data_IF_367501087797
#
_entry.id   IF_367501087797
#
_cell.length_a   1.000
_cell.length_b   1.000
_cell.length_c   1.000
_cell.angle_alpha   90.00
_cell.angle_beta   90.00
_cell.angle_gamma   90.00
#
_symmetry.space_group_name_H-M   'P 1'
#
loop_
_entity.id
_entity.type
_entity.pdbx_description
1 polymer ?
#
# COMPACT_ATOMS: atom_id res chain seq x y z
N UNK A 1 -3.37 13.19 8.83
CA UNK A 1 -3.60 12.07 8.55
C UNK A 1 -5.47 11.99 9.07
N UNK A 2 -6.42 10.75 8.88
CA UNK A 2 -7.75 11.24 9.73
C UNK A 2 -7.42 10.27 10.84
N UNK A 3 -7.99 10.65 12.13
CA UNK A 3 -8.45 10.59 13.32
C UNK A 3 -9.25 9.52 13.73
N UNK A 4 -9.72 8.23 12.54
CA UNK A 4 -9.87 7.11 12.74
C UNK A 4 -9.85 6.62 13.78
N UNK A 5 -10.12 5.52 14.39
CA UNK A 5 -10.21 4.52 15.36
C UNK A 5 -9.38 3.32 14.81
N UNK A 6 -8.37 2.73 15.37
CA UNK A 6 -7.63 1.42 14.92
C UNK A 6 -8.82 0.38 15.30
N UNK A 7 -9.37 -0.84 15.44
CA UNK A 7 -10.26 -1.73 15.56
C UNK A 7 -9.38 -3.08 15.70
N UNK A 8 -10.02 -3.42 16.76
CA UNK A 8 -8.95 -5.06 17.54
C UNK A 8 -9.87 -5.63 17.85
N UNK A 9 -9.69 -6.81 16.70
CA UNK A 9 -10.72 -8.44 17.26
C UNK A 9 -9.63 -9.09 18.20
N UNK A 10 -10.11 -9.42 19.47
CA UNK A 10 -9.16 -9.97 20.16
C UNK A 10 -9.52 -11.60 20.23
N UNK A 11 -8.62 -12.13 19.40
CA UNK A 11 -8.46 -13.94 19.90
C UNK A 11 -7.83 -14.51 21.03
N UNK A 12 -7.81 -16.06 21.30
CA UNK A 12 -7.06 -16.82 22.03
C UNK A 12 -5.59 -16.87 21.89
N UNK A 13 -4.99 -16.57 20.78
CA UNK A 13 -3.65 -16.85 19.96
C UNK A 13 -2.98 -16.01 19.09
N UNK A 14 -4.34 -15.18 18.80
CA UNK A 14 -4.16 -14.31 17.68
C UNK A 14 -4.57 -13.08 17.22
N UNK A 15 -4.19 -12.06 17.42
CA UNK A 15 -5.20 -10.62 18.13
C UNK A 15 -5.23 -10.01 16.50
N UNK A 16 -6.39 -9.39 15.30
CA UNK A 16 -6.42 -8.74 14.44
C UNK A 16 -6.54 -7.31 14.92
N UNK A 17 -5.86 -6.14 14.06
CA UNK A 17 -6.67 -5.59 13.92
C UNK A 17 -6.89 -4.46 12.36
N UNK A 18 -7.52 -3.79 12.67
CA UNK A 18 -8.52 -3.09 11.50
C UNK A 18 -8.09 -1.64 11.70
N UNK A 19 -7.16 -0.82 10.66
CA UNK A 19 -6.66 0.20 10.08
C UNK A 19 -8.01 1.25 9.44
N UNK A 20 -9.43 1.63 9.18
CA UNK A 20 -9.91 1.95 8.60
C UNK A 20 -9.45 3.82 7.82
N UNK A 21 -8.39 4.04 8.58
CA UNK A 21 -7.52 4.85 8.02
C UNK A 21 -7.02 4.59 6.76
N UNK A 22 -6.19 3.45 6.67
CA UNK A 22 -5.69 2.72 5.22
C UNK A 22 -6.59 2.02 4.14
N UNK A 23 -8.15 1.70 4.68
CA UNK A 23 -8.75 0.73 4.39
C UNK A 23 -9.16 2.00 2.64
N UNK A 24 -9.01 0.78 1.45
CA UNK A 24 -9.85 1.39 0.14
C UNK A 24 -11.06 0.14 -0.26
N UNK A 25 -11.70 -0.03 0.71
CA UNK A 25 -12.05 -1.37 0.17
C UNK A 25 -12.26 -1.96 -0.74
N UNK A 26 -10.84 -2.76 -0.90
CA UNK A 26 -10.64 -4.12 -2.38
C UNK A 26 -10.95 -5.05 -1.99
N UNK A 27 -11.84 -5.46 -0.90
CA UNK A 27 -12.22 -6.55 -0.16
C UNK A 27 -11.75 -8.00 0.24
N UNK A 28 -10.33 -8.21 -0.28
CA UNK A 28 -9.84 -8.98 -0.47
C UNK A 28 -10.27 -10.26 0.84
N UNK A 29 -10.40 -9.41 2.30
CA UNK A 29 -10.40 -10.38 3.58
C UNK A 29 -12.11 -10.35 3.41
N UNK A 30 -13.22 -9.86 2.81
CA UNK A 30 -14.61 -10.48 2.88
C UNK A 30 -14.40 -11.62 1.64
N UNK A 31 -13.49 -11.78 0.45
CA UNK A 31 -13.37 -12.57 -0.61
C UNK A 31 -12.92 -13.86 0.14
N UNK A 32 -12.03 -13.91 1.13
CA UNK A 32 -12.07 -15.49 1.83
C UNK A 32 -12.64 -16.03 1.85
N UNK A 33 -12.36 -17.41 1.91
CA UNK A 33 -13.32 -18.32 2.21
C UNK A 33 -12.90 -18.37 3.89
N UNK A 34 -14.26 -19.04 4.34
CA UNK A 34 -14.30 -19.20 5.85
C UNK A 34 -14.77 -18.24 6.81
N UNK A 35 -14.81 -18.24 7.90
CA UNK A 35 -15.18 -17.65 9.26
C UNK A 35 -14.98 -16.72 9.61
N UNK A 36 -13.08 -16.13 9.36
CA UNK A 36 -12.68 -14.99 9.64
C UNK A 36 -13.44 -13.72 9.44
N UNK A 37 -13.84 -13.35 8.37
CA UNK A 37 -14.07 -11.89 7.77
C UNK A 37 -15.93 -12.87 7.55
N UNK A 38 -16.71 -12.58 8.05
CA UNK A 38 -18.34 -12.75 7.30
C UNK A 38 -19.09 -11.04 7.81
N UNK A 39 -19.62 -10.39 6.58
CA UNK A 39 -20.02 -9.15 6.04
C UNK A 39 -21.68 -9.52 6.81
N UNK A 40 -21.75 -8.54 7.75
CA UNK A 40 -23.12 -7.94 8.56
C UNK A 40 -22.91 -9.14 9.54
N UNK A 41 -21.83 -9.66 10.14
CA UNK A 41 -21.57 -10.20 11.26
C UNK A 41 -20.80 -9.38 12.08
N UNK A 42 -21.92 -9.07 13.37
CA UNK A 42 -21.05 -8.56 15.05
C UNK A 42 -20.21 -9.31 16.15
N UNK A 43 -18.96 -9.09 16.05
CA UNK A 43 -18.40 -8.60 15.22
C UNK A 43 -17.69 -9.08 14.09
N UNK A 44 -17.52 -8.16 12.90
CA UNK A 44 -17.25 -8.78 11.30
C UNK A 44 -16.24 -9.55 11.48
N UNK A 45 -14.60 -9.41 12.13
CA UNK A 45 -13.77 -10.54 12.16
C UNK A 45 -13.93 -11.41 13.86
N UNK A 46 -13.72 -12.33 13.22
CA UNK A 46 -13.28 -13.42 14.37
C UNK A 46 -12.34 -14.60 14.35
N UNK A 47 -10.90 -13.96 14.78
CA UNK A 47 -9.94 -14.21 14.84
C UNK A 47 -10.11 -16.13 15.70
N UNK A 48 -10.57 -16.17 16.36
CA UNK A 48 -11.07 -18.03 16.76
C UNK A 48 -11.70 -18.79 15.65
N UNK A 49 -12.55 -18.45 15.05
CA UNK A 49 -13.24 -18.79 13.79
C UNK A 49 -12.19 -19.87 12.57
N UNK A 50 -11.05 -19.07 12.43
CA UNK A 50 -10.06 -19.56 12.07
C UNK A 50 -8.52 -20.26 12.65
N UNK A 51 -7.42 -20.83 12.14
CA UNK A 51 -6.80 -21.13 12.43
C UNK A 51 -5.96 -20.45 12.04
N UNK A 52 -4.81 -20.30 13.14
CA UNK A 52 -3.83 -18.76 12.69
C UNK A 52 -2.87 -19.18 11.60
N UNK A 53 -2.45 -19.91 11.00
CA UNK A 53 -1.73 -19.90 9.84
C UNK A 53 -3.25 -19.06 8.90
N UNK A 54 -4.16 -19.62 8.48
CA UNK A 54 -5.35 -18.72 7.67
C UNK A 54 -5.37 -17.64 8.27
N UNK A 55 -5.26 -16.95 9.34
CA UNK A 55 -5.51 -15.49 10.09
C UNK A 55 -4.50 -14.56 9.51
N UNK A 56 -3.13 -14.81 9.68
CA UNK A 56 -2.07 -14.54 8.81
C UNK A 56 -2.02 -13.93 7.68
N UNK A 57 -2.30 -15.25 6.61
CA UNK A 57 -2.62 -15.52 5.21
C UNK A 57 -3.62 -14.76 4.64
N UNK A 58 -4.77 -14.96 5.43
CA UNK A 58 -5.91 -13.59 5.17
C UNK A 58 -5.34 -12.40 5.19
N UNK A 59 -4.92 -12.01 6.40
CA UNK A 59 -4.72 -10.92 6.56
C UNK A 59 -3.62 -9.92 5.94
N UNK A 60 -2.52 -10.86 5.88
CA UNK A 60 -1.40 -10.60 5.14
C UNK A 60 -1.67 -10.08 3.12
N UNK A 61 -3.37 -10.49 2.69
CA UNK A 61 -3.44 -10.47 1.43
C UNK A 61 -4.03 -8.68 1.49
N UNK A 62 -3.79 -8.29 2.61
CA UNK A 62 -4.51 -6.94 2.32
C UNK A 62 -3.43 -5.47 2.13
N UNK A 63 -3.95 -5.05 0.43
CA UNK A 63 -2.79 -4.63 -0.17
C UNK A 63 -2.71 -3.13 0.56
N UNK A 64 -3.61 -2.64 1.22
CA UNK A 64 -3.31 -0.96 1.76
C UNK A 64 -2.54 -1.40 3.17
N UNK A 65 -2.21 -2.51 3.20
CA UNK A 65 -2.22 -2.56 5.49
C UNK A 65 -2.76 -2.24 6.33
N UNK A 66 -4.13 -2.10 5.81
CA UNK A 66 -5.22 -1.83 6.64
C UNK A 66 -5.43 -2.81 7.81
N UNK A 67 -5.07 -3.84 7.29
CA UNK A 67 -5.39 -5.35 8.51
C UNK A 67 -3.51 -5.13 8.74
N UNK A 68 -3.48 -5.86 10.07
CA UNK A 68 -2.24 -6.50 10.75
C UNK A 68 -2.83 -7.56 11.56
N UNK A 69 -1.77 -7.78 12.05
CA UNK A 69 -2.21 -9.20 13.65
C UNK A 69 -1.21 -9.05 14.82
N UNK A 70 -1.50 -9.08 15.72
CA UNK A 70 -0.10 -9.69 17.20
C UNK A 70 -0.56 -11.13 17.07
N UNK A 71 0.54 -11.92 16.44
CA UNK A 71 0.80 -13.48 16.95
C UNK A 71 1.02 -13.36 18.68
N UNK A 72 0.42 -14.10 19.63
CA UNK A 72 0.78 -13.98 21.06
C UNK A 72 2.27 -15.30 21.13
N UNK A 73 2.12 -16.12 19.81
CA UNK A 73 3.67 -16.81 19.70
C UNK A 73 4.65 -16.00 19.54
N UNK A 74 4.65 -15.09 18.91
CA UNK A 74 5.52 -13.86 18.73
C UNK A 74 6.23 -14.35 17.56
N UNK A 75 5.24 -14.73 16.25
CA UNK A 75 5.51 -14.57 15.05
C UNK A 75 5.14 -13.39 14.03
N UNK A 76 5.55 -12.81 13.90
CA UNK A 76 5.36 -11.01 13.16
C UNK A 76 5.40 -11.23 11.61
N UNK A 77 4.48 -10.62 11.03
CA UNK A 77 4.34 -10.41 9.74
C UNK A 77 6.09 -10.37 9.47
N UNK A 78 6.14 -11.29 8.22
CA UNK A 78 7.76 -11.27 7.80
C UNK A 78 7.89 -9.98 6.82
N UNK A 79 8.51 -9.59 6.17
CA UNK A 79 8.79 -8.53 5.22
C UNK A 79 8.68 -9.63 3.37
N UNK A 80 8.37 -9.08 2.56
CA UNK A 80 8.06 -9.76 1.48
C UNK A 80 9.65 -10.15 1.08
N UNK A 81 9.75 -11.00 0.52
CA UNK A 81 11.43 -11.12 -0.55
C UNK A 81 11.74 -10.24 -1.43
N UNK A 82 10.68 -9.60 -2.13
CA UNK A 82 11.21 -8.17 -2.92
C UNK A 82 10.61 -7.23 -2.73
N UNK A 83 11.00 -5.79 -2.82
CA UNK A 83 10.15 -4.64 -3.19
C UNK A 83 9.61 -4.55 -4.45
N UNK A 84 7.75 -4.43 -4.65
CA UNK A 84 7.15 -4.42 -5.58
C UNK A 84 6.38 -2.94 -5.57
N UNK A 85 6.13 -2.50 -6.74
CA UNK A 85 5.17 -1.48 -6.84
C UNK A 85 4.68 -2.04 -8.11
N UNK A 86 2.88 -1.98 -7.71
CA UNK A 86 1.95 -2.32 -8.82
C UNK A 86 1.31 -0.94 -9.14
N UNK A 87 1.60 -0.75 -10.03
CA UNK A 87 0.66 0.43 -10.91
C UNK A 87 -0.62 0.22 -11.60
N UNK A 88 -1.52 0.69 -10.42
CA UNK A 88 -3.04 0.43 -10.98
C UNK A 88 -3.69 1.10 -11.73
N UNK A 89 -4.72 0.39 -12.60
CA UNK A 89 -4.95 1.58 -13.60
C UNK A 89 -6.24 2.06 -13.02
N UNK A 90 -6.08 3.52 -13.19
CA UNK A 90 -6.75 4.53 -12.62
C UNK A 90 -6.79 4.52 -11.55
N UNK A 91 -5.44 3.99 -10.78
CA UNK A 91 -5.69 3.83 -9.50
C UNK A 91 -4.29 4.09 -8.82
N UNK A 92 -4.08 3.59 -7.40
CA UNK A 92 -3.27 3.87 -6.46
C UNK A 92 -1.59 3.10 -7.27
N UNK A 93 -1.24 3.35 -5.88
CA UNK A 93 0.71 2.45 -6.13
C UNK A 93 0.29 1.58 -5.42
N UNK A 94 0.03 0.31 -5.35
CA UNK A 94 0.42 -0.95 -4.42
C UNK A 94 1.82 -1.34 -3.78
N UNK A 95 2.31 -1.16 -2.63
CA UNK A 95 3.47 -1.47 -2.60
C UNK A 95 3.70 -2.46 -1.53
N UNK A 96 4.45 -3.54 -1.74
CA UNK A 96 4.74 -4.64 -1.09
C UNK A 96 6.28 -4.60 -0.75
N UNK A 97 6.69 -4.64 0.50
CA UNK A 97 8.18 -5.07 0.89
C UNK A 97 8.68 -4.87 2.05
N UNK A 98 9.73 -4.00 1.98
CA UNK A 98 10.15 -3.83 3.61
C UNK A 98 9.97 -2.46 3.69
N UNK A 99 9.15 -1.49 4.37
CA UNK A 99 8.66 -0.43 3.51
C UNK A 99 9.43 0.41 4.69
N UNK A 100 9.46 1.57 4.34
CA UNK A 100 10.24 2.79 5.60
C UNK A 100 9.63 4.02 4.84
N UNK A 101 7.96 4.13 5.08
CA UNK A 101 7.39 5.55 4.89
C UNK A 101 7.77 6.33 5.88
N UNK A 102 8.15 7.44 5.40
CA UNK A 102 8.50 8.96 6.03
C UNK A 102 7.22 9.51 6.69
N UNK A 103 7.37 9.82 8.07
CA UNK A 103 6.34 10.49 8.65
C UNK A 103 4.84 9.56 9.46
N UNK A 104 4.82 8.26 9.24
CA UNK A 104 3.87 7.46 9.42
C UNK A 104 3.62 7.23 10.92
N UNK A 105 2.92 7.17 11.74
CA UNK A 105 2.69 6.69 12.90
C UNK A 105 2.76 5.34 12.79
N UNK A 106 3.43 5.05 14.35
CA UNK A 106 3.53 4.08 15.03
C UNK A 106 2.50 3.06 15.74
N UNK A 107 1.04 3.63 15.02
CA UNK A 107 0.22 2.67 15.01
C UNK A 107 -0.46 2.03 13.83
N UNK A 108 0.39 2.31 12.84
CA UNK A 108 0.11 1.57 11.12
C UNK A 108 0.99 0.63 11.25
N UNK A 109 1.31 -0.75 11.92
CA UNK A 109 2.24 -1.38 11.59
C UNK A 109 1.92 -2.27 10.56
N UNK A 110 0.78 -2.36 9.81
CA UNK A 110 0.74 -2.85 8.34
C UNK A 110 1.35 -2.23 7.20
N UNK A 111 1.37 -1.03 7.26
CA UNK A 111 2.50 -0.21 6.11
C UNK A 111 3.89 -0.28 6.14
N UNK A 112 4.69 -1.11 7.48
CA UNK A 112 5.70 -1.59 6.96
C UNK A 112 6.20 -2.96 6.23
N UNK A 113 4.68 -3.38 5.85
CA UNK A 113 4.90 -4.43 4.51
C UNK A 113 4.01 -4.33 3.04
N UNK A 114 2.75 -3.46 3.24
CA UNK A 114 2.09 -2.96 2.46
C UNK A 114 1.79 -1.66 2.02
N UNK A 115 1.64 -1.15 1.35
CA UNK A 115 0.52 0.27 1.27
C UNK A 115 -0.06 0.69 0.40
N UNK A 116 -1.06 1.16 0.26
CA UNK A 116 -1.79 2.31 -1.11
C UNK A 116 -1.35 3.51 -0.96
N UNK A 117 -0.50 3.74 -1.85
CA UNK A 117 -0.20 5.31 -1.94
C UNK A 117 -0.79 5.99 -3.18
N UNK A 118 -1.28 7.37 -2.65
CA UNK A 118 -1.77 8.03 -3.84
C UNK A 118 -0.84 8.35 -4.72
N UNK A 119 -1.51 8.53 -6.01
CA UNK A 119 -1.11 8.38 -7.51
C UNK A 119 -2.02 9.86 -8.33
N UNK A 120 -3.00 10.37 -7.98
CA UNK A 120 -3.65 10.82 -8.71
C UNK A 120 -3.67 12.40 -8.14
N UNK A 121 -2.90 12.64 -7.08
CA UNK A 121 -3.25 13.89 -6.37
C UNK A 121 -4.18 14.08 -5.33
N UNK A 122 -5.77 13.65 -5.73
CA UNK A 122 -7.18 14.37 -5.09
C UNK A 122 -7.29 13.64 -3.75
N UNK A 123 -6.45 12.61 -3.26
CA UNK A 123 -6.60 12.19 -1.89
C UNK A 123 -6.18 13.18 -0.93
N UNK A 124 -7.28 13.17 0.47
CA UNK A 124 -7.60 13.71 1.20
C UNK A 124 -6.62 13.03 2.79
N UNK A 125 -6.07 11.93 2.70
CA UNK A 125 -5.32 10.94 3.27
C UNK A 125 -3.71 10.57 2.67
N UNK A 126 -3.39 11.72 2.02
CA UNK A 126 -1.62 11.59 1.57
C UNK A 126 -0.40 11.24 2.45
N UNK A 127 0.23 10.58 2.65
CA UNK A 127 0.56 9.78 1.19
C UNK A 127 -0.11 8.83 0.52
N UNK A 128 -1.34 8.66 1.40
CA UNK A 128 -2.46 7.20 1.25
C UNK A 128 -3.11 7.48 0.38
N UNK A 129 -3.81 6.32 -0.09
CA UNK A 129 -4.78 6.70 -1.56
C UNK A 129 -6.35 6.94 -0.21
N UNK A 130 -7.25 6.87 -0.37
CA UNK A 130 -8.39 6.84 0.02
C UNK A 130 -9.63 7.10 -1.27
N UNK A 131 -9.44 6.16 -2.22
CA UNK A 131 -10.12 6.28 -3.27
C UNK A 131 -10.63 7.49 -3.72
N UNK A 132 -10.33 8.79 -3.40
CA UNK A 132 -10.73 10.16 -4.36
C UNK A 132 -10.39 10.38 -5.96
N UNK A 133 -9.21 8.99 -6.08
CA UNK A 133 -9.24 8.93 -7.77
C UNK A 133 -10.30 8.20 -8.70
N UNK A 134 -11.49 7.88 -7.99
CA UNK A 134 -13.03 7.48 -8.62
C UNK A 134 -13.37 9.02 -9.25
N UNK A 135 -13.36 9.80 -7.85
CA UNK A 135 -14.55 11.12 -8.16
C UNK A 135 -13.84 12.37 -9.18
N UNK A 136 -12.43 12.25 -8.82
CA UNK A 136 -10.98 12.79 -9.50
C UNK A 136 -11.17 12.24 -11.15
N UNK A 137 -12.24 11.20 -11.39
CA UNK A 137 -11.83 10.53 -12.54
C UNK A 137 -10.47 10.68 -13.42
N UNK A 138 -9.21 10.21 -12.37
CA UNK A 138 -8.21 9.95 -12.41
C UNK A 138 -7.75 8.91 -13.76
N UNK A 139 -7.12 9.46 -14.60
CA UNK A 139 -7.47 8.66 -15.85
C UNK A 139 -5.34 8.34 -16.46
N UNK A 140 -4.80 7.72 -16.07
CA UNK A 140 -4.07 6.62 -16.52
C UNK A 140 -3.66 5.37 -16.98
N UNK A 141 -3.25 4.76 -18.10
CA UNK A 141 -3.15 3.44 -17.96
C UNK A 141 -2.53 2.77 -17.08
N UNK A 142 -1.18 3.32 -16.26
CA UNK A 142 -0.36 2.58 -15.67
C UNK A 142 0.81 1.39 -16.58
N UNK A 143 1.03 2.53 -18.20
CA UNK A 143 1.86 1.72 -18.83
C UNK A 143 2.63 2.64 -18.70
N UNK A 144 4.19 1.52 -18.82
CA UNK A 144 5.89 1.66 -18.42
C UNK A 144 6.02 1.38 -19.97
N UNK A 145 7.14 2.38 -20.11
CA UNK A 145 8.10 1.76 -21.43
C UNK A 145 9.36 1.50 -21.50
N UNK A 146 9.95 2.20 -19.94
CA UNK A 146 11.16 2.14 -19.32
C UNK A 146 11.23 0.83 -18.68
N UNK A 147 12.44 0.28 -19.17
CA UNK A 147 12.88 -1.05 -18.27
C UNK A 147 13.74 -0.74 -16.74
N UNK A 148 13.98 0.45 -16.82
CA UNK A 148 15.04 0.66 -15.99
C UNK A 148 16.34 0.17 -16.17
N UNK A 149 17.41 0.64 -15.36
CA UNK A 149 18.55 0.19 -14.98
C UNK A 149 18.83 -1.08 -14.82
N UNK A 150 17.83 -2.20 -13.88
CA UNK A 150 17.95 -3.47 -13.64
C UNK A 150 18.16 -3.63 -12.09
N UNK A 151 18.14 -4.79 -11.46
CA UNK A 151 18.52 -4.90 -9.82
C UNK A 151 19.61 -6.23 -10.07
N UNK A 152 20.95 -5.54 -9.06
CA UNK A 152 21.96 -6.75 -9.06
C UNK A 152 21.41 -7.66 -7.21
N UNK A 153 20.25 -7.24 -6.68
CA UNK A 153 19.67 -7.90 -5.74
C UNK A 153 18.68 -7.48 -5.83
N UNK A 154 17.76 -8.36 -4.70
CA UNK A 154 16.36 -8.46 -4.15
C UNK A 154 16.24 -8.29 -2.92
N UNK A 155 14.96 -7.43 -2.37
CA UNK A 155 14.55 -6.72 -1.15
C UNK A 155 15.20 -6.27 -0.67
N UNK A 156 15.25 -6.11 0.98
CA UNK A 156 15.86 -5.24 1.84
C UNK A 156 14.91 -3.81 2.34
N UNK A 157 15.28 -3.43 2.98
CA UNK A 157 14.44 -1.74 3.07
C UNK A 157 14.54 -0.99 1.90
N UNK A 158 13.07 -0.70 2.05
CA UNK A 158 12.22 0.40 0.67
C UNK A 158 12.15 1.65 1.21
N UNK A 159 12.82 2.60 1.17
CA UNK A 159 12.70 4.13 2.24
C UNK A 159 12.04 4.71 0.69
N UNK A 160 10.50 5.38 1.49
CA UNK A 160 9.30 5.76 0.40
C UNK A 160 9.78 7.33 1.33
N UNK A 161 10.24 8.37 0.72
CA UNK A 161 10.39 10.08 1.42
C UNK A 161 8.87 10.43 0.80
N UNK A 162 8.18 11.20 1.37
CA UNK A 162 7.17 11.80 0.80
C UNK A 162 7.92 13.76 0.80
N UNK A 163 8.12 14.20 -0.62
CA UNK A 163 8.57 15.48 -0.43
C UNK A 163 7.27 16.01 -0.75
N UNK A 164 7.95 17.46 0.16
CA UNK A 164 6.57 18.19 0.19
C UNK A 164 7.00 18.83 -1.37
N UNK A 165 4.99 19.14 -1.68
CA UNK A 165 4.58 19.48 -2.87
C UNK A 165 4.76 18.76 -3.88
N UNK A 166 5.74 17.60 -3.45
CA UNK A 166 6.34 17.00 -4.71
C UNK A 166 6.37 15.79 -5.52
N UNK A 167 7.27 14.48 -5.51
CA UNK A 167 7.09 13.37 -5.57
C UNK A 167 7.12 12.23 -4.42
N UNK A 168 6.55 10.57 -4.62
CA UNK A 168 7.38 10.03 -3.46
C UNK A 168 8.72 9.69 -4.08
N UNK A 169 9.86 10.05 -3.30
CA UNK A 169 10.76 9.63 -3.60
C UNK A 169 11.30 8.21 -2.92
N UNK A 170 11.85 7.25 -3.92
CA UNK A 170 11.97 5.90 -3.58
C UNK A 170 13.29 5.53 -3.62
N UNK A 171 13.95 4.75 -2.26
CA UNK A 171 15.03 4.29 -3.08
C UNK A 171 15.45 2.54 -2.07
N UNK A 172 16.09 1.75 -2.77
CA UNK A 172 16.32 0.53 -2.19
C UNK A 172 16.03 -0.58 -3.30
N UNK A 173 16.12 -1.78 -3.30
CA UNK A 173 15.82 -2.77 -4.63
C UNK A 173 14.70 -2.48 -4.73
N UNK A 174 13.93 -2.26 -6.18
CA UNK A 174 12.35 -2.05 -6.28
C UNK A 174 12.14 -2.86 -7.65
N UNK A 175 11.20 -3.39 -7.68
CA UNK A 175 10.39 -3.93 -9.02
C UNK A 175 9.15 -3.28 -9.47
N UNK A 176 8.87 -2.13 -10.52
CA UNK A 176 7.84 -1.45 -10.90
C UNK A 176 7.03 -2.63 -12.10
N UNK A 177 5.81 -3.11 -11.64
CA UNK A 177 4.38 -3.50 -12.53
C UNK A 177 3.89 -2.97 -12.78
N UNK A 178 3.10 -3.58 -13.91
CA UNK A 178 1.75 -2.48 -14.51
C UNK A 178 0.82 -3.58 -14.53
N UNK A 179 -0.32 -3.34 -14.29
CA UNK A 179 -1.53 -3.80 -14.04
C UNK A 179 -1.82 -5.18 -14.82
N UNK A 180 -0.83 -5.75 -15.66
CA UNK A 180 -0.77 -7.12 -15.79
C UNK A 180 0.04 -8.23 -15.16
N UNK A 181 0.44 -7.76 -14.18
CA UNK A 181 1.39 -8.33 -13.43
C UNK A 181 3.02 -8.37 -14.06
N UNK A 182 3.10 -7.84 -15.34
CA UNK A 182 4.53 -7.68 -15.88
C UNK A 182 5.35 -6.79 -15.24
N UNK A 183 6.25 -7.01 -14.63
CA UNK A 183 7.93 -6.03 -14.31
C UNK A 183 8.31 -5.53 -15.17
N UNK A 184 7.92 -4.12 -15.10
CA UNK A 184 8.33 -3.14 -16.31
C UNK A 184 9.30 -2.67 -16.19
N UNK A 185 9.37 -2.26 -15.23
CA UNK A 185 10.85 -1.38 -14.96
C UNK A 185 11.73 -1.78 -13.19
N UNK A 186 12.85 -1.81 -13.22
CA UNK A 186 14.31 -2.27 -12.04
C UNK A 186 14.96 -1.54 -12.33
N UNK A 187 15.41 -0.92 -10.46
CA UNK A 187 16.33 -0.10 -10.07
C UNK A 187 16.63 -0.07 -8.55
N UNK A 188 17.50 0.82 -8.45
CA UNK A 188 17.99 0.87 -7.15
C UNK A 188 16.93 2.35 -6.23
N UNK A 189 16.15 3.09 -6.99
CA UNK A 189 15.75 4.48 -6.68
C UNK A 189 15.37 4.75 -7.68
N UNK A 190 14.01 5.80 -7.75
CA UNK A 190 13.17 6.39 -8.27
C UNK A 190 12.77 7.45 -8.05
N UNK A 191 11.71 7.90 -8.63
CA UNK A 191 10.89 9.48 -8.14
C UNK A 191 9.45 9.12 -8.86
N UNK A 192 8.09 8.51 -7.67
CA UNK A 192 6.95 8.41 -8.61
C UNK A 192 6.33 9.71 -8.12
N UNK A 193 5.56 9.84 -9.69
CA UNK A 193 4.59 10.75 -9.43
C UNK A 193 3.00 10.35 -7.90
N UNK A 194 3.11 11.77 -7.44
CA UNK A 194 1.86 11.66 -6.72
C UNK A 194 1.20 12.71 -7.03
N UNK A 195 1.12 13.58 -7.68
CA UNK A 195 0.74 14.71 -7.99
C UNK A 195 -0.89 14.44 -9.14
N UNK A 196 -0.85 13.47 -9.89
CA UNK A 196 -1.49 12.91 -11.09
C UNK A 196 -1.75 13.59 -12.34
N UNK A 197 -0.69 15.19 -12.97
CA UNK A 197 -0.16 15.39 -13.53
C UNK A 197 0.64 15.12 -14.05
N UNK A 198 2.01 14.36 -14.14
CA UNK A 198 3.05 14.21 -15.17
C UNK A 198 2.54 13.77 -16.41
N UNK A 199 3.33 14.23 -17.29
CA UNK A 199 3.23 13.53 -18.89
C UNK A 199 4.47 12.13 -19.30
N UNK A 200 4.88 11.70 -18.08
CA UNK A 200 5.87 11.05 -18.04
C UNK A 200 5.28 9.63 -17.17
N UNK A 201 4.16 9.44 -16.72
CA UNK A 201 3.56 8.40 -15.63
C UNK A 201 4.19 7.07 -15.99
N UNK A 202 4.58 6.76 -14.60
CA UNK A 202 4.19 6.66 -13.10
C UNK A 202 5.25 8.08 -12.64
N UNK A 203 6.44 8.17 -13.28
CA UNK A 203 7.58 8.59 -12.95
C UNK A 203 6.78 10.34 -12.88
N UNK A 204 8.01 10.92 -11.83
CA UNK A 204 7.91 12.46 -11.92
C UNK A 204 8.83 12.88 -12.81
N UNK A 205 8.12 13.47 -13.87
CA UNK A 205 8.84 14.74 -14.68
C UNK A 205 9.20 16.24 -14.24
N UNK A 206 8.76 16.82 -13.01
CA UNK A 206 8.52 17.64 -12.39
C UNK A 206 7.29 18.88 -12.61
N UNK A 207 6.11 18.26 -13.51
CA UNK A 207 4.98 18.66 -13.81
C UNK A 207 4.23 19.60 -12.48
N UNK A 208 4.62 18.82 -11.12
CA UNK A 208 3.90 19.13 -9.76
C UNK A 208 4.30 20.97 -9.80
N UNK A 209 5.64 20.93 -10.53
CA UNK A 209 5.69 23.01 -9.89
C UNK A 209 4.60 23.37 -10.48
N UNK A 210 4.70 23.27 -12.01
CA UNK A 210 3.70 24.11 -12.82
C UNK A 210 2.24 24.11 -12.40
N UNK A 211 1.93 23.03 -11.87
CA UNK A 211 0.09 22.24 -11.53
C UNK A 211 0.08 23.05 -10.17
N UNK A 212 1.34 23.46 -9.40
CA UNK A 212 1.01 24.03 -7.59
C UNK A 212 0.52 23.06 -7.39
N UNK A 213 0.91 22.12 -7.50
CA UNK A 213 0.62 20.73 -6.13
C UNK A 213 0.78 21.15 -5.13
N UNK A 214 -0.47 21.29 -4.22
CA UNK A 214 -0.21 21.28 -2.78
C UNK A 214 -0.40 20.26 -1.64
N UNK A 215 0.76 19.99 -1.20
CA UNK A 215 0.55 18.52 -0.38
C UNK A 215 1.80 18.74 1.03
N UNK A 216 1.45 18.26 1.96
CA UNK A 216 2.95 18.34 3.23
C UNK A 216 3.51 16.83 2.42
#
# INVERSE_FOLDING_TARGET
MSDKPVTHFKGEEIEVSFDSRLCIGVGECAKSAGELFVAGREPWCAPDHADKAEVREIVERCPSGALSYVDKAGHPEAAPAANEILVVYNGPYYLTGELEIEGVPEDMPGVRHRAALCRCGASKNKPFCDNSHAQAQFQDAGALGDSGPGLAGEGGPLSVRVIPDGPLKLQGNLTIKTGSGRAAWQGTGTALCRCGVSKNKPFCDGSHREAGFKSD
#
